data_IF_323580485912
#
_entry.id   IF_323580485912
#
_cell.length_a   1.000
_cell.length_b   1.000
_cell.length_c   1.000
_cell.angle_alpha   90.00
_cell.angle_beta   90.00
_cell.angle_gamma   90.00
#
_symmetry.space_group_name_H-M   'P 1'
#
loop_
_entity.id
_entity.type
_entity.pdbx_description
1 polymer ?
#
# COMPACT_ATOMS: atom_id res chain seq x y z
N UNK A 1 6.01 -7.59 -39.42
CA UNK A 1 4.83 -7.97 -39.18
C UNK A 1 3.71 -7.26 -38.23
N UNK A 2 2.88 -6.90 -39.62
CA UNK A 2 1.77 -6.47 -38.78
C UNK A 2 0.99 -7.38 -37.83
N UNK A 3 0.79 -6.31 -36.46
CA UNK A 3 0.40 -7.30 -35.40
C UNK A 3 -0.63 -8.31 -35.58
N UNK A 4 -1.12 -9.11 -35.84
CA UNK A 4 -2.92 -9.59 -36.25
C UNK A 4 -3.51 -9.83 -35.02
N UNK A 5 -3.18 -9.05 -34.40
CA UNK A 5 -4.52 -9.39 -32.48
C UNK A 5 -5.76 -9.58 -33.51
N UNK A 6 -6.47 -10.06 -32.80
CA UNK A 6 -7.61 -9.82 -32.57
C UNK A 6 -8.20 -8.86 -32.74
N UNK A 7 -9.56 -8.35 -32.85
CA UNK A 7 -10.13 -7.21 -33.57
C UNK A 7 -10.94 -6.65 -31.73
N UNK A 8 -10.58 -5.98 -31.32
CA UNK A 8 -11.42 -5.31 -30.56
C UNK A 8 -12.53 -5.53 -30.28
N UNK A 9 -13.47 -5.79 -29.20
CA UNK A 9 -14.71 -6.11 -29.28
C UNK A 9 -15.42 -4.63 -29.28
N UNK A 10 -16.28 -4.28 -30.37
CA UNK A 10 -16.64 -3.02 -30.47
C UNK A 10 -18.09 -2.75 -29.23
N UNK A 11 -17.37 -1.27 -28.96
CA UNK A 11 -18.64 -0.69 -27.95
C UNK A 11 -19.32 0.13 -28.30
N UNK A 12 -20.69 0.47 -27.82
CA UNK A 12 -21.30 2.18 -28.26
C UNK A 12 -20.72 3.12 -28.09
N UNK A 13 -20.91 4.41 -28.08
CA UNK A 13 -20.62 5.69 -27.72
C UNK A 13 -21.05 5.98 -26.06
N UNK A 14 -22.19 5.41 -25.56
CA UNK A 14 -22.29 5.50 -24.49
C UNK A 14 -21.73 4.34 -23.54
N UNK A 15 -21.23 2.83 -24.04
CA UNK A 15 -20.68 1.62 -23.58
C UNK A 15 -19.05 2.80 -23.19
N UNK A 16 -18.43 3.39 -24.39
CA UNK A 16 -16.80 3.67 -24.60
C UNK A 16 -16.91 5.39 -23.83
N UNK A 17 -17.90 5.83 -23.32
CA UNK A 17 -18.12 6.80 -22.21
C UNK A 17 -17.91 6.35 -20.84
N UNK A 18 -19.11 5.01 -20.53
CA UNK A 18 -19.26 4.76 -19.92
C UNK A 18 -17.80 4.34 -18.90
N UNK A 19 -16.51 3.58 -19.89
CA UNK A 19 -15.49 2.26 -19.78
C UNK A 19 -14.46 3.90 -19.59
N UNK A 20 -14.69 4.92 -20.15
CA UNK A 20 -13.45 5.97 -20.01
C UNK A 20 -12.80 6.53 -18.57
N UNK A 21 -13.73 6.32 -17.53
CA UNK A 21 -12.80 7.07 -16.28
C UNK A 21 -11.86 5.97 -16.22
N UNK A 22 -11.91 4.66 -16.54
CA UNK A 22 -11.85 3.01 -15.53
C UNK A 22 -10.90 2.29 -16.81
N UNK A 23 -10.90 2.73 -18.00
CA UNK A 23 -9.53 1.66 -18.99
C UNK A 23 -9.09 2.79 -19.61
N UNK A 24 -7.95 2.50 -19.36
CA UNK A 24 -6.86 3.44 -20.27
C UNK A 24 -7.17 3.68 -21.66
N UNK A 25 -7.64 2.45 -22.03
CA UNK A 25 -8.20 2.16 -23.88
C UNK A 25 -9.32 1.25 -24.01
N UNK A 26 -10.04 1.77 -24.94
CA UNK A 26 -11.14 0.69 -25.18
C UNK A 26 -11.61 -0.36 -26.59
N UNK A 27 -10.07 0.13 -27.65
CA UNK A 27 -9.62 -0.18 -28.59
C UNK A 27 -8.26 -0.82 -28.98
N UNK A 28 -7.40 -1.27 -27.14
CA UNK A 28 -6.96 -1.70 -27.58
C UNK A 28 -7.13 -3.31 -26.84
N UNK A 29 -6.03 -4.84 -27.32
CA UNK A 29 -5.96 -5.57 -26.45
C UNK A 29 -5.53 -5.48 -25.45
N UNK A 30 -4.58 -4.21 -24.89
CA UNK A 30 -3.64 -3.97 -24.07
C UNK A 30 -3.66 -2.43 -23.30
N UNK A 31 -4.05 -2.73 -22.27
CA UNK A 31 -5.07 -1.49 -21.39
C UNK A 31 -4.73 -2.01 -19.71
N UNK A 32 -5.00 -0.58 -19.36
CA UNK A 32 -4.91 -0.62 -17.55
C UNK A 32 -6.17 -0.21 -17.16
N UNK A 33 -6.10 -0.91 -15.93
CA UNK A 33 -7.47 -0.70 -15.17
C UNK A 33 -7.25 0.94 -14.46
N UNK A 34 -8.17 1.94 -14.32
CA UNK A 34 -7.95 3.27 -13.34
C UNK A 34 -8.97 3.37 -12.89
N UNK A 35 -9.57 4.38 -11.56
CA UNK A 35 -10.42 4.44 -11.08
C UNK A 35 -11.09 4.13 -10.16
N UNK A 36 -10.31 2.34 -10.06
CA UNK A 36 -11.41 1.61 -10.04
C UNK A 36 -11.41 1.42 -8.70
N UNK A 37 -12.14 0.83 -7.40
CA UNK A 37 -12.06 0.57 -6.00
C UNK A 37 -11.10 -0.90 -6.40
N UNK A 38 -10.35 -1.49 -5.19
CA UNK A 38 -9.41 -2.37 -5.63
C UNK A 38 -10.37 -3.52 -5.60
N UNK A 39 -11.29 -3.29 -4.69
CA UNK A 39 -12.65 -4.52 -4.34
C UNK A 39 -13.42 -4.69 -5.66
N UNK A 40 -13.68 -3.89 -6.29
CA UNK A 40 -14.12 -4.29 -7.69
C UNK A 40 -13.04 -4.64 -9.16
N UNK A 41 -12.18 -4.17 -8.72
CA UNK A 41 -11.21 -4.66 -9.44
C UNK A 41 -10.74 -6.50 -9.37
N UNK A 42 -10.39 -7.32 -8.21
CA UNK A 42 -10.58 -8.02 -7.49
C UNK A 42 -11.65 -9.00 -8.23
N UNK A 43 -13.12 -8.60 -7.81
CA UNK A 43 -13.99 -8.98 -8.07
C UNK A 43 -13.73 -9.74 -9.63
N UNK A 44 -13.68 -8.35 -10.49
CA UNK A 44 -13.97 -8.37 -11.73
C UNK A 44 -12.69 -9.44 -12.27
N UNK A 45 -11.69 -9.52 -11.92
CA UNK A 45 -10.61 -10.53 -12.21
C UNK A 45 -10.71 -11.96 -12.07
N UNK A 46 -11.88 -12.22 -10.89
CA UNK A 46 -12.04 -13.48 -10.37
C UNK A 46 -13.24 -14.01 -10.98
N UNK A 47 -14.32 -13.45 -11.32
CA UNK A 47 -15.00 -13.07 -12.58
C UNK A 47 -14.97 -13.76 -13.94
N UNK A 48 -13.73 -12.69 -14.36
CA UNK A 48 -13.53 -12.60 -15.67
C UNK A 48 -12.36 -14.12 -16.23
N UNK A 49 -11.46 -14.48 -14.76
CA UNK A 49 -10.77 -15.56 -15.19
C UNK A 49 -11.93 -16.84 -15.57
N UNK A 50 -12.92 -17.13 -15.46
CA UNK A 50 -13.93 -17.96 -15.62
C UNK A 50 -14.60 -17.74 -16.47
N UNK A 51 -14.44 -16.48 -17.24
CA UNK A 51 -15.71 -16.20 -18.28
C UNK A 51 -15.27 -16.11 -19.41
N UNK A 52 -16.18 -16.52 -20.49
CA UNK A 52 -15.73 -16.04 -21.92
C UNK A 52 -16.11 -14.41 -22.30
N UNK A 53 -16.85 -13.59 -21.70
CA UNK A 53 -16.48 -12.31 -21.90
C UNK A 53 -15.22 -11.59 -21.74
N UNK A 54 -15.08 -10.16 -22.63
CA UNK A 54 -14.22 -9.47 -21.97
C UNK A 54 -13.73 -8.82 -20.99
N UNK A 55 -13.05 -8.09 -20.42
CA UNK A 55 -13.03 -7.64 -18.96
C UNK A 55 -13.56 -6.32 -19.02
N UNK A 56 -13.71 -6.02 -19.97
CA UNK A 56 -14.39 -4.64 -20.35
C UNK A 56 -16.27 -4.76 -20.76
N UNK A 57 -16.25 -5.95 -21.21
CA UNK A 57 -18.06 -6.50 -21.51
C UNK A 57 -18.68 -6.87 -19.94
N UNK A 58 -17.80 -7.63 -19.27
CA UNK A 58 -18.03 -8.23 -18.20
C UNK A 58 -18.59 -6.72 -16.72
N UNK A 59 -17.29 -5.68 -17.14
CA UNK A 59 -17.50 -4.60 -16.08
C UNK A 59 -18.79 -3.74 -16.83
N UNK A 60 -19.36 -3.61 -17.89
CA UNK A 60 -20.34 -3.31 -18.15
C UNK A 60 -21.55 -3.89 -17.47
N UNK A 61 -21.81 -5.14 -17.90
CA UNK A 61 -22.81 -5.96 -18.09
C UNK A 61 -22.63 -6.13 -16.32
N UNK A 62 -22.10 -6.36 -15.15
CA UNK A 62 -21.78 -6.26 -14.23
C UNK A 62 -21.48 -5.88 -12.93
N UNK A 63 -20.64 -5.28 -13.05
CA UNK A 63 -20.15 -4.15 -12.53
C UNK A 63 -20.33 -2.85 -12.23
N UNK A 64 -20.29 -1.93 -13.18
CA UNK A 64 -20.70 -0.23 -13.78
C UNK A 64 -21.71 -0.07 -12.70
N UNK A 65 -22.98 -1.11 -12.36
CA UNK A 65 -23.56 -0.49 -11.93
C UNK A 65 -23.41 -0.22 -9.72
N UNK A 66 -22.47 -1.05 -9.73
CA UNK A 66 -21.56 -1.42 -8.26
C UNK A 66 -20.37 -0.19 -8.41
N UNK A 67 -20.16 0.33 -8.89
CA UNK A 67 -19.16 1.76 -9.15
C UNK A 67 -19.47 3.23 -8.73
N UNK A 68 -19.41 3.75 -7.83
CA UNK A 68 -19.76 5.19 -7.48
C UNK A 68 -19.26 5.91 -8.85
N UNK A 69 -19.67 7.02 -9.09
CA UNK A 69 -19.37 8.43 -10.08
C UNK A 69 -18.03 8.75 -9.78
N UNK A 70 -17.07 8.83 -11.26
CA UNK A 70 -15.77 9.08 -10.91
C UNK A 70 -15.69 10.28 -10.05
N UNK A 71 -14.65 10.17 -8.76
CA UNK A 71 -14.42 11.36 -7.96
C UNK A 71 -15.86 11.76 -6.47
N UNK A 72 -16.24 10.62 -6.40
CA UNK A 72 -16.76 10.40 -5.01
C UNK A 72 -15.89 10.32 -3.66
N UNK A 73 -16.09 10.36 -2.95
CA UNK A 73 -15.16 10.35 -2.08
C UNK A 73 -15.25 8.58 -1.55
N UNK A 74 -13.84 8.15 -1.46
CA UNK A 74 -14.28 6.89 -1.23
C UNK A 74 -13.77 6.41 0.29
N UNK A 75 -14.94 6.73 0.86
CA UNK A 75 -15.41 6.76 2.08
C UNK A 75 -17.12 6.77 2.34
N UNK A 76 -17.41 5.53 2.99
CA UNK A 76 -19.29 5.48 3.58
C UNK A 76 -20.01 6.34 2.63
N UNK A 77 -20.69 6.25 1.58
CA UNK A 77 -21.46 6.03 0.76
C UNK A 77 -22.65 4.99 0.52
N UNK A 78 -23.79 4.88 -0.26
CA UNK A 78 -24.30 3.80 -0.42
C UNK A 78 -23.92 2.88 -1.74
N UNK A 79 -22.62 3.34 -2.27
CA UNK A 79 -21.16 2.01 -3.09
C UNK A 79 -20.59 1.16 -2.13
N UNK A 80 -20.28 1.95 -0.36
CA UNK A 80 -19.39 1.13 0.20
C UNK A 80 -20.20 -0.25 0.92
N UNK A 81 -21.67 -0.42 1.42
CA UNK A 81 -22.32 -1.69 0.91
C UNK A 81 -22.48 -2.44 0.25
N UNK A 82 -22.20 -2.08 -1.32
CA UNK A 82 -22.65 -2.28 -2.40
C UNK A 82 -21.24 -3.12 -2.76
N UNK A 83 -20.14 -2.59 -2.53
CA UNK A 83 -18.99 -3.15 -2.80
C UNK A 83 -18.68 -3.83 -1.92
N UNK A 84 -18.98 -3.85 -0.71
CA UNK A 84 -18.53 -5.41 0.46
C UNK A 84 -19.69 -6.52 0.44
N UNK A 85 -20.52 -6.34 -0.41
CA UNK A 85 -21.34 -7.06 -0.89
C UNK A 85 -20.83 -8.05 -1.80
N UNK A 86 -20.53 -7.21 -2.84
CA UNK A 86 -19.45 -7.52 -4.00
C UNK A 86 -18.01 -8.49 -3.43
N UNK A 87 -17.85 -7.83 -2.73
CA UNK A 87 -16.36 -8.63 -1.79
C UNK A 87 -16.97 -9.96 -1.40
N UNK A 88 -17.76 -9.76 -0.49
CA UNK A 88 -18.28 -10.74 0.15
C UNK A 88 -18.91 -11.97 -0.88
N UNK A 89 -19.78 -11.51 -2.02
CA UNK A 89 -19.47 -12.69 -3.06
C UNK A 89 -18.75 -12.94 -3.37
N UNK A 90 -17.66 -12.29 -3.52
CA UNK A 90 -16.51 -12.48 -4.30
C UNK A 90 -15.56 -13.62 -3.19
N UNK A 91 -15.24 -13.45 -2.01
CA UNK A 91 -14.86 -14.04 -1.02
C UNK A 91 -15.19 -15.51 -1.14
N UNK A 92 -16.39 -15.67 -0.92
CA UNK A 92 -17.22 -16.43 -0.29
C UNK A 92 -17.65 -17.48 -1.51
N UNK A 93 -18.17 -16.89 -2.98
CA UNK A 93 -17.93 -18.31 -3.77
C UNK A 93 -16.66 -18.45 -4.77
N UNK A 94 -16.09 -18.08 -4.72
CA UNK A 94 -14.65 -17.62 -5.68
C UNK A 94 -13.04 -18.37 -5.22
N UNK A 95 -13.25 -17.75 -3.65
CA UNK A 95 -12.15 -19.25 -2.59
C UNK A 95 -10.78 -18.88 -3.45
N UNK A 96 -10.70 -17.54 -3.76
CA UNK A 96 -8.86 -17.75 -4.90
C UNK A 96 -8.20 -16.33 -3.83
N UNK A 97 -7.03 -17.21 -3.47
CA UNK A 97 -5.79 -16.35 -3.00
C UNK A 97 -5.27 -15.57 -3.61
N UNK A 98 -5.18 -15.72 -5.21
CA UNK A 98 -4.70 -14.52 -6.31
C UNK A 98 -5.75 -13.43 -5.97
N UNK A 99 -7.21 -13.61 -5.51
CA UNK A 99 -8.21 -12.28 -6.03
C UNK A 99 -7.69 -11.26 -5.08
N UNK A 100 -6.84 -12.60 -3.60
CA UNK A 100 -6.31 -11.34 -1.76
C UNK A 100 -5.09 -10.57 -2.88
N UNK A 101 -4.61 -11.09 -3.31
CA UNK A 101 -3.37 -9.93 -3.95
C UNK A 101 -3.46 -8.85 -5.18
N UNK A 102 -4.81 -8.86 -5.29
CA UNK A 102 -5.07 -7.78 -5.86
C UNK A 102 -5.67 -6.56 -5.18
N UNK A 103 -5.61 -6.69 -4.13
CA UNK A 103 -6.43 -5.68 -2.63
C UNK A 103 -4.83 -5.15 -2.03
N UNK A 104 -3.97 -4.11 -2.07
CA UNK A 104 -3.22 -3.25 -1.63
C UNK A 104 -3.61 -2.50 -0.27
N UNK A 105 -2.63 -3.30 1.00
CA UNK A 105 -3.07 -2.37 2.20
C UNK A 105 -2.24 -1.29 2.02
N UNK A 106 -2.30 -0.10 3.08
CA UNK A 106 -1.02 0.93 3.57
C UNK A 106 -1.13 0.44 4.53
N UNK A 107 -0.02 0.40 5.32
CA UNK A 107 0.52 0.65 6.88
C UNK A 107 1.24 1.39 7.18
N UNK A 108 0.90 1.78 8.67
CA UNK A 108 1.73 2.82 9.17
C UNK A 108 2.59 2.53 10.03
N UNK A 109 3.80 2.62 10.33
CA UNK A 109 4.17 1.59 11.80
C UNK A 109 4.77 3.10 12.38
N UNK A 110 4.29 3.38 13.43
CA UNK A 110 4.82 4.54 13.98
C UNK A 110 5.19 3.79 15.63
N UNK A 111 6.53 4.57 16.13
CA UNK A 111 7.45 3.98 17.38
C UNK A 111 7.62 2.71 17.48
N UNK A 112 8.18 2.14 16.29
CA UNK A 112 8.16 0.76 16.04
C UNK A 112 10.00 0.42 16.44
N UNK A 113 10.81 -0.18 16.50
CA UNK A 113 11.83 -0.67 16.60
C UNK A 113 12.30 -0.64 15.23
N UNK A 114 13.91 -0.38 14.89
CA UNK A 114 14.83 -0.31 13.91
C UNK A 114 15.04 -2.12 13.17
N UNK A 115 14.65 -3.03 14.17
CA UNK A 115 14.77 -4.37 14.34
C UNK A 115 13.58 -4.40 13.51
N UNK A 116 11.97 -4.26 14.33
CA UNK A 116 10.56 -4.41 13.57
C UNK A 116 10.65 -4.41 12.08
N UNK A 117 11.19 -2.77 11.55
CA UNK A 117 11.53 -2.24 10.38
C UNK A 117 12.52 -2.88 9.82
N UNK A 118 13.87 -3.83 9.65
CA UNK A 118 14.26 -5.03 8.76
C UNK A 118 13.06 -6.06 9.12
N UNK A 119 12.25 -6.66 9.75
CA UNK A 119 11.69 -7.53 9.77
C UNK A 119 10.96 -7.40 8.44
N UNK A 120 10.24 -6.35 8.73
CA UNK A 120 8.85 -6.03 7.73
C UNK A 120 9.78 -5.80 6.30
N UNK A 121 10.81 -5.17 5.96
CA UNK A 121 11.09 -4.80 4.83
C UNK A 121 12.55 -5.98 4.12
N UNK A 122 12.45 -6.85 4.98
CA UNK A 122 13.11 -8.28 4.14
C UNK A 122 12.12 -9.29 3.70
N UNK A 123 10.83 -9.59 3.11
CA UNK A 123 10.02 -9.07 2.30
C UNK A 123 9.85 -8.25 0.71
N UNK A 124 9.50 -8.95 -0.30
CA UNK A 124 9.53 -8.80 -1.46
C UNK A 124 8.40 -8.61 -2.03
N UNK A 125 7.14 -8.72 -1.37
CA UNK A 125 5.68 -8.36 -2.03
C UNK A 125 5.02 -7.31 -1.20
N UNK A 126 6.07 -5.86 -0.84
CA UNK A 126 5.56 -4.55 -0.52
C UNK A 126 6.39 -3.77 -1.26
N UNK A 127 6.04 -2.74 -0.81
CA UNK A 127 6.99 -1.43 -1.12
C UNK A 127 6.85 -0.34 0.13
N UNK A 128 7.96 -0.68 0.09
CA UNK A 128 8.75 0.60 1.81
C UNK A 128 9.31 1.77 1.60
N UNK A 129 8.53 2.50 2.63
CA UNK A 129 9.42 4.22 2.97
C UNK A 129 9.60 4.06 3.66
N UNK A 130 11.05 4.23 4.38
CA UNK A 130 11.23 4.25 6.18
C UNK A 130 12.17 5.46 6.50
N UNK A 131 11.69 6.21 7.52
CA UNK A 131 12.18 7.61 7.72
C UNK A 131 13.45 7.25 7.77
N UNK A 132 14.48 8.06 7.15
CA UNK A 132 15.99 8.06 6.94
C UNK A 132 16.58 8.64 8.21
N UNK A 133 17.77 7.95 8.74
CA UNK A 133 18.48 7.96 9.68
C UNK A 133 19.37 9.28 9.16
N UNK A 134 19.56 9.28 7.67
CA UNK A 134 20.62 10.14 7.55
C UNK A 134 20.11 11.52 7.58
N UNK A 135 19.10 12.40 7.21
CA UNK A 135 18.46 13.24 7.08
C UNK A 135 17.65 13.97 8.28
N UNK A 136 16.56 12.80 8.95
CA UNK A 136 16.24 13.05 10.17
C UNK A 136 16.86 12.76 11.47
N UNK A 137 17.56 13.22 12.14
CA UNK A 137 18.39 13.26 13.50
C UNK A 137 17.39 12.74 15.02
N UNK A 138 18.06 11.77 15.11
CA UNK A 138 17.48 10.79 16.61
C UNK A 138 17.82 11.64 17.87
N UNK A 139 17.61 12.69 18.08
CA UNK A 139 17.81 13.74 19.17
C UNK A 139 16.61 14.35 19.96
N UNK A 140 15.44 14.14 19.44
CA UNK A 140 14.19 14.28 19.89
C UNK A 140 13.65 12.97 21.22
N UNK A 141 13.07 14.23 22.66
CA UNK A 141 12.99 13.36 23.65
C UNK A 141 11.61 13.14 23.85
N UNK A 142 10.97 12.99 22.96
CA UNK A 142 9.13 13.13 23.83
C UNK A 142 9.21 12.30 24.68
N UNK A 143 7.89 13.65 25.92
CA UNK A 143 8.15 12.94 27.03
C UNK A 143 9.10 12.52 28.31
N UNK A 144 10.26 13.17 28.04
CA UNK A 144 11.93 13.06 28.51
C UNK A 144 12.80 12.32 28.02
N UNK A 145 12.28 11.03 27.29
CA UNK A 145 13.07 9.78 27.22
C UNK A 145 13.45 9.48 25.72
N UNK A 146 14.30 9.24 25.46
CA UNK A 146 15.01 8.45 24.46
C UNK A 146 14.05 7.74 23.44
N UNK A 147 13.91 7.65 22.16
CA UNK A 147 13.21 6.93 20.88
C UNK A 147 13.74 5.40 21.01
N UNK A 148 13.55 4.47 22.14
CA UNK A 148 14.02 3.46 21.68
C UNK A 148 12.96 2.46 22.51
N UNK A 149 12.68 1.24 21.92
CA UNK A 149 12.11 -0.22 23.16
C UNK A 149 12.70 -0.40 23.77
N UNK A 150 12.02 -0.91 24.83
CA UNK A 150 12.58 -1.80 25.83
C UNK A 150 11.82 -3.18 25.49
N UNK A 151 12.27 -4.09 25.03
CA UNK A 151 11.62 -5.26 25.25
C UNK A 151 10.71 -6.25 25.99
N UNK A 152 9.58 -6.04 25.55
CA UNK A 152 8.72 -7.19 27.07
C UNK A 152 9.27 -8.44 27.72
N UNK A 153 10.00 -9.08 26.71
CA UNK A 153 11.31 -10.18 27.02
C UNK A 153 12.27 -10.44 28.22
N UNK A 154 12.55 -8.59 28.28
CA UNK A 154 13.22 -8.46 29.24
C UNK A 154 12.56 -8.41 30.46
N UNK A 155 12.06 -9.40 31.42
CA UNK A 155 11.55 -9.61 32.77
C UNK A 155 12.70 -9.11 33.62
N UNK A 156 14.15 -9.42 33.68
CA UNK A 156 14.56 -9.54 34.83
C UNK A 156 15.03 -7.96 35.34
N UNK A 157 14.75 -7.27 36.09
CA UNK A 157 14.46 -5.67 36.64
C UNK A 157 16.30 -5.72 36.04
N UNK A 158 17.18 -6.19 36.63
CA UNK A 158 18.78 -6.02 36.72
C UNK A 158 19.30 -5.62 35.16
N UNK A 159 18.95 -7.06 34.24
CA UNK A 159 19.24 -6.58 32.99
C UNK A 159 18.41 -5.87 32.20
N UNK A 160 16.89 -5.02 32.87
CA UNK A 160 16.27 -3.57 32.21
C UNK A 160 16.84 -2.72 32.39
N UNK A 161 17.38 -2.58 33.68
CA UNK A 161 17.86 -1.42 34.16
C UNK A 161 19.51 -1.18 33.53
N UNK A 162 20.06 -2.27 33.05
CA UNK A 162 21.38 -2.42 32.09
C UNK A 162 21.38 -2.00 30.84
N UNK A 163 19.90 -2.82 30.04
CA UNK A 163 19.89 -2.05 29.13
C UNK A 163 19.54 -0.57 28.73
N UNK A 164 18.78 -0.61 29.44
CA UNK A 164 17.77 1.34 29.86
C UNK A 164 19.22 2.19 29.69
N UNK A 165 19.99 1.76 30.56
CA UNK A 165 21.46 2.92 31.11
C UNK A 165 22.08 2.59 29.58
N UNK A 166 22.64 1.51 29.12
CA UNK A 166 23.14 1.15 27.74
C UNK A 166 22.61 2.14 26.59
N UNK A 167 21.51 2.07 26.40
CA UNK A 167 20.57 2.87 25.38
C UNK A 167 20.60 4.07 25.79
N UNK A 168 20.40 4.91 26.77
CA UNK A 168 20.57 5.87 26.98
C UNK A 168 22.03 6.67 26.70
N UNK A 169 22.77 5.66 26.96
CA UNK A 169 24.43 6.13 27.32
C UNK A 169 24.84 6.24 25.23
N UNK A 170 24.16 5.28 24.39
CA UNK A 170 24.48 5.21 23.35
C UNK A 170 23.08 6.90 22.52
N UNK A 171 23.03 6.59 22.68
CA UNK A 171 21.90 7.83 22.51
C UNK A 171 22.44 9.72 23.05
N UNK A 172 22.49 9.47 24.36
CA UNK A 172 23.50 10.44 24.51
C UNK A 172 24.71 10.43 23.47
N UNK A 173 25.49 9.75 23.69
CA UNK A 173 27.10 10.01 22.87
C UNK A 173 26.00 10.51 21.52
N UNK A 174 25.52 9.91 20.63
CA UNK A 174 25.00 10.28 19.60
C UNK A 174 24.37 11.74 19.35
N UNK A 175 23.47 12.41 20.20
CA UNK A 175 22.86 13.67 20.11
C UNK A 175 24.42 14.59 20.15
N UNK A 176 25.43 14.20 21.20
CA UNK A 176 26.66 15.40 21.67
C UNK A 176 27.15 15.27 20.71
N UNK A 177 27.36 13.94 19.26
CA UNK A 177 28.67 14.50 18.09
C UNK A 177 27.75 14.67 17.46
N UNK A 178 26.34 14.35 17.02
CA UNK A 178 25.87 14.60 15.68
C UNK A 178 26.16 16.33 14.82
N UNK A 179 25.73 17.13 15.86
CA UNK A 179 26.23 18.97 15.19
C UNK A 179 27.37 18.94 15.07
N UNK A 180 28.69 18.88 15.97
CA UNK A 180 29.88 18.94 15.91
C UNK A 180 30.44 18.63 14.65
N UNK A 181 29.72 17.01 14.28
CA UNK A 181 30.19 16.15 13.19
C UNK A 181 29.63 17.02 11.61
N UNK A 182 28.50 17.20 11.54
CA UNK A 182 28.09 18.16 10.82
C UNK A 182 28.79 19.00 10.98
N UNK A 183 28.62 19.81 11.49
CA UNK A 183 29.38 21.37 11.63
C UNK A 183 31.21 21.60 10.93
N UNK A 184 31.62 20.22 11.05
CA UNK A 184 32.90 20.35 10.36
C UNK A 184 32.99 19.48 9.14
N UNK A 185 31.79 18.76 8.60
CA UNK A 185 32.29 18.43 7.30
C UNK A 185 31.45 19.39 6.43
N UNK A 186 30.36 19.97 6.53
CA UNK A 186 29.89 21.53 6.05
C UNK A 186 31.35 22.33 5.81
N UNK A 187 32.45 22.46 6.69
CA UNK A 187 33.33 23.48 6.75
C UNK A 187 34.16 22.53 5.22
N UNK A 188 34.25 21.26 5.96
CA UNK A 188 35.40 20.56 4.82
C UNK A 188 34.98 20.36 3.14
N UNK A 189 33.74 19.90 3.52
CA UNK A 189 32.98 19.69 1.70
C UNK A 189 31.61 21.10 1.86
N UNK A 190 32.11 22.11 1.52
CA UNK A 190 31.42 23.30 1.31
C UNK A 190 29.96 23.13 0.01
#
# INVERSE_FOLDING_TARGET
>A
MPSTLAAAEPFTPEEARALDPYFGNTDSPVFVLTNLPEAVKGALFARYSRSAKSARRLFLDEFLGDVAPAGAPTGAGPGGERAERLYTKVFNEYGDDSVAQLGGAHIACEGVSNVLTKVLERGRLMSYLEQSTRYVPYTQRPGGQWKYVVPGEIEDPDDRALYVATLDRAFETYARWIEPLQAHYRIQFP
#
